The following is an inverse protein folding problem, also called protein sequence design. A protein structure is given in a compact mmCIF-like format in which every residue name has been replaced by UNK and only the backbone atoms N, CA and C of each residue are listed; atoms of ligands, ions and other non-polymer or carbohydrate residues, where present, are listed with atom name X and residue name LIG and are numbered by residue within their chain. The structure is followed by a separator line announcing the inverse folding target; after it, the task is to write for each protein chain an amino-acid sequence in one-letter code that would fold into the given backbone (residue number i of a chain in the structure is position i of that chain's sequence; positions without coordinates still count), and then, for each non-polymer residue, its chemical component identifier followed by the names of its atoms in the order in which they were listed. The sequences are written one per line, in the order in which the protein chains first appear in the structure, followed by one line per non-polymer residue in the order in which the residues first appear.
data_IF_905032336605
#
_entry.id   IF_905032336605
#
_cell.length_a   1.000
_cell.length_b   1.000
_cell.length_c   1.000
_cell.angle_alpha   90.00
_cell.angle_beta   90.00
_cell.angle_gamma   90.00
#
_symmetry.space_group_name_H-M   'P 1'
#
loop_
_entity.id
_entity.type
_entity.pdbx_description
1 polymer ?
#
# COMPACT_ATOMS: atom_id res chain seq x y z
N UNK A 1 13.85 -4.22 -1.50
CA UNK A 1 12.84 -4.07 -2.57
C UNK A 1 13.80 -2.85 -3.96
N UNK A 2 14.50 -2.14 -3.73
CA UNK A 2 15.80 -1.53 -4.26
C UNK A 2 16.02 -2.37 -5.20
N UNK A 3 16.65 -3.60 -4.94
CA UNK A 3 17.49 -4.60 -6.24
C UNK A 3 16.38 -5.43 -6.80
N UNK A 4 14.97 -5.70 -6.56
CA UNK A 4 14.09 -5.87 -7.31
C UNK A 4 14.05 -4.99 -8.07
N UNK A 5 13.60 -3.96 -7.82
CA UNK A 5 13.70 -2.46 -8.93
C UNK A 5 14.76 -2.21 -9.63
N UNK A 6 16.06 -2.63 -9.47
CA UNK A 6 17.32 -2.42 -9.90
C UNK A 6 17.28 -3.72 -11.06
N UNK A 7 16.79 -4.74 -10.68
CA UNK A 7 16.55 -6.08 -11.86
C UNK A 7 15.73 -5.60 -12.94
N UNK A 8 14.84 -5.19 -12.52
CA UNK A 8 13.51 -4.50 -13.77
C UNK A 8 14.02 -3.72 -14.47
N UNK A 9 14.69 -2.83 -13.88
CA UNK A 9 15.61 -1.60 -15.00
C UNK A 9 16.31 -2.09 -16.07
N UNK A 10 17.51 -3.25 -15.48
CA UNK A 10 18.17 -4.16 -16.47
C UNK A 10 17.33 -4.62 -17.27
N UNK A 11 16.11 -5.59 -16.80
CA UNK A 11 15.87 -6.44 -18.24
C UNK A 11 15.21 -5.50 -19.38
N UNK A 12 14.57 -6.31 -19.82
CA UNK A 12 14.05 -5.92 -21.36
C UNK A 12 12.46 -5.69 -21.11
N UNK A 13 12.03 -4.65 -20.32
CA UNK A 13 10.63 -4.83 -20.31
C UNK A 13 10.23 -3.54 -21.17
N UNK A 14 8.96 -4.06 -21.39
CA UNK A 14 8.25 -2.09 -22.26
C UNK A 14 7.76 -1.35 -21.16
N UNK A 15 8.11 -0.09 -22.05
CA UNK A 15 8.12 0.82 -21.03
C UNK A 15 6.97 1.22 -20.81
N UNK A 16 5.63 1.19 -20.70
CA UNK A 16 4.46 0.72 -20.55
C UNK A 16 4.97 0.32 -18.29
N UNK A 17 5.23 -1.03 -18.96
CA UNK A 17 5.86 -1.88 -17.23
C UNK A 17 6.87 -0.57 -16.18
N UNK A 18 7.93 -0.36 -17.07
CA UNK A 18 8.75 0.38 -16.67
C UNK A 18 8.15 1.54 -15.84
N UNK A 19 6.91 2.54 -16.34
CA UNK A 19 6.26 3.39 -15.77
C UNK A 19 5.46 3.06 -15.02
N UNK A 20 4.98 1.71 -14.71
CA UNK A 20 3.75 1.35 -13.63
C UNK A 20 4.63 0.66 -12.56
N UNK A 21 5.65 0.32 -12.03
CA UNK A 21 6.72 0.16 -11.52
C UNK A 21 7.34 1.30 -10.57
N UNK A 22 7.47 2.34 -11.87
CA UNK A 22 8.32 3.65 -11.29
C UNK A 22 6.87 4.85 -10.58
N UNK A 23 5.45 4.38 -10.82
CA UNK A 23 4.34 5.05 -10.33
C UNK A 23 4.03 4.12 -9.29
N UNK A 24 3.80 2.96 -9.13
CA UNK A 24 3.27 2.35 -7.84
C UNK A 24 4.25 2.25 -7.08
N UNK A 25 6.07 2.27 -6.95
CA UNK A 25 6.64 3.04 -5.86
C UNK A 25 6.65 4.09 -5.23
N UNK A 26 6.27 5.03 -6.18
CA UNK A 26 6.00 6.64 -5.80
C UNK A 26 4.43 6.88 -4.56
N UNK A 27 3.78 5.82 -5.18
CA UNK A 27 1.99 5.87 -4.79
C UNK A 27 2.18 5.04 -3.12
N UNK A 28 3.33 3.95 -2.96
CA UNK A 28 3.15 3.08 -1.74
C UNK A 28 3.83 4.56 -0.80
N UNK A 29 4.53 5.05 -1.48
CA UNK A 29 5.30 6.21 -0.49
C UNK A 29 4.47 7.53 0.02
N UNK A 30 3.79 7.56 -1.02
CA UNK A 30 3.05 8.79 -0.61
C UNK A 30 2.13 8.31 0.24
N UNK A 31 0.94 7.02 0.28
CA UNK A 31 0.35 6.27 1.17
C UNK A 31 0.63 6.30 2.49
N UNK A 32 2.05 5.78 2.64
CA UNK A 32 2.65 5.80 3.78
C UNK A 32 2.74 6.93 4.65
N UNK A 33 3.09 8.23 4.03
CA UNK A 33 3.47 9.26 4.92
C UNK A 33 1.94 10.00 5.01
N UNK A 34 1.08 9.87 3.97
CA UNK A 34 -0.68 10.39 4.12
C UNK A 34 -0.86 9.43 5.65
N UNK A 35 -0.88 8.52 5.74
CA UNK A 35 -1.13 7.87 7.64
C UNK A 35 -0.42 8.04 8.47
N UNK A 36 1.40 8.53 8.39
CA UNK A 36 1.71 9.18 9.30
C UNK A 36 1.02 10.18 9.87
N UNK A 37 0.71 11.07 8.65
CA UNK A 37 0.10 12.66 8.85
C UNK A 37 -1.30 12.47 9.64
N UNK A 38 -2.02 11.65 9.28
CA UNK A 38 -3.43 11.49 9.74
C UNK A 38 -3.40 11.08 11.13
N UNK A 39 -2.57 9.71 11.73
CA UNK A 39 -2.35 9.54 13.10
C UNK A 39 -1.47 9.87 13.86
N UNK A 40 -0.53 10.37 13.61
CA UNK A 40 0.92 10.50 14.38
C UNK A 40 0.77 12.49 14.35
N UNK A 41 1.07 12.97 13.14
CA UNK A 41 1.13 14.28 12.92
C UNK A 41 0.26 15.47 13.09
N UNK A 42 -1.02 14.77 12.62
CA UNK A 42 -2.17 15.56 12.18
C UNK A 42 -3.08 15.86 13.62
N UNK A 43 -3.53 17.22 13.74
CA UNK A 43 -4.93 17.13 14.72
C UNK A 43 -5.31 16.38 15.07
N UNK A 44 -5.41 15.79 16.96
CA UNK A 44 -6.58 14.25 17.36
C UNK A 44 -7.91 15.00 17.03
N UNK A 45 -8.44 13.94 16.11
CA UNK A 45 -9.59 14.17 15.30
C UNK A 45 -10.85 12.77 16.50
N UNK A 46 -10.28 12.63 17.31
CA UNK A 46 -11.17 11.85 18.38
C UNK A 46 -11.83 12.60 19.37
N UNK A 47 -12.86 11.90 19.92
CA UNK A 47 -13.97 12.31 21.38
C UNK A 47 -13.45 12.88 22.32
N UNK A 48 -13.93 13.91 22.79
CA UNK A 48 -13.03 14.45 24.10
C UNK A 48 -13.02 13.65 25.09
N UNK A 49 -14.06 12.25 25.20
CA UNK A 49 -13.92 11.42 26.27
C UNK A 49 -13.20 10.00 26.22
N UNK A 50 -11.83 10.06 25.10
CA UNK A 50 -11.32 9.14 24.32
C UNK A 50 -10.07 8.19 25.62
N UNK A 51 -10.75 7.18 26.14
CA UNK A 51 -9.84 6.40 27.00
C UNK A 51 -8.64 5.69 26.04
N UNK A 52 -7.58 6.67 26.25
CA UNK A 52 -5.96 6.30 25.52
C UNK A 52 -5.14 5.60 26.70
N UNK A 53 -4.93 4.38 26.56
CA UNK A 53 -4.21 3.48 27.31
C UNK A 53 -3.54 2.59 26.52
N UNK A 54 -1.75 2.77 26.72
CA UNK A 54 -1.06 1.75 25.97
C UNK A 54 -0.29 0.79 27.00
N UNK A 55 -0.55 0.95 28.00
CA UNK A 55 0.31 0.02 29.27
C UNK A 55 0.27 -1.18 29.29
N UNK A 56 -0.55 -1.45 28.43
CA UNK A 56 0.12 -2.89 28.73
C UNK A 56 1.11 -4.00 27.59
N UNK A 57 1.85 -4.31 29.01
CA UNK A 57 3.08 -5.03 28.71
C UNK A 57 3.12 -5.85 27.90
N UNK A 58 1.86 -7.08 27.69
CA UNK A 58 1.84 -7.96 26.23
C UNK A 58 1.87 -7.10 25.41
N UNK A 59 1.29 -6.58 24.52
CA UNK A 59 1.55 -5.70 23.34
C UNK A 59 2.64 -4.68 23.37
N UNK A 60 3.29 -4.35 24.28
CA UNK A 60 4.27 -3.60 23.98
C UNK A 60 5.67 -4.42 23.59
N UNK A 61 5.89 -5.68 24.51
CA UNK A 61 6.62 -6.70 24.31
C UNK A 61 6.52 -7.21 22.60
N UNK A 62 5.68 -7.76 22.45
CA UNK A 62 5.11 -8.31 21.00
C UNK A 62 5.66 -7.26 19.83
N UNK A 63 5.09 -5.87 20.33
CA UNK A 63 5.74 -4.79 19.30
C UNK A 63 7.30 -4.64 19.34
N UNK A 64 7.88 -4.78 20.34
CA UNK A 64 9.00 -4.23 20.56
C UNK A 64 10.25 -5.59 19.86
N UNK A 65 9.10 -6.71 20.06
CA UNK A 65 10.41 -7.70 19.03
C UNK A 65 10.00 -7.68 17.98
N UNK A 66 9.24 -7.81 17.21
CA UNK A 66 8.99 -7.00 16.28
C UNK A 66 9.98 -5.96 15.31
N UNK A 67 9.55 -5.18 15.87
CA UNK A 67 10.26 -3.85 15.77
C UNK A 67 12.30 -4.34 15.35
N UNK A 68 12.76 -5.12 16.47
CA UNK A 68 14.06 -5.40 16.62
C UNK A 68 13.93 -6.36 15.54
N UNK A 69 13.09 -7.56 14.90
CA UNK A 69 13.27 -8.47 13.78
C UNK A 69 12.83 -7.98 12.38
N UNK A 70 12.24 -6.63 12.06
CA UNK A 70 12.36 -5.88 10.82
C UNK A 70 13.43 -5.14 10.61
N UNK A 71 14.57 -4.59 11.53
CA UNK A 71 15.22 -3.83 11.20
C UNK A 71 16.36 -4.94 11.20
N UNK A 72 16.88 -6.08 11.66
CA UNK A 72 17.93 -6.66 11.69
C UNK A 72 17.81 -8.12 11.03
N UNK A 73 16.15 -8.83 10.24
CA UNK A 73 15.53 -9.64 9.61
C UNK A 73 16.30 -9.17 7.98
N UNK A 74 16.13 -8.46 7.84
CA UNK A 74 16.04 -7.73 6.34
C UNK A 74 17.57 -8.34 5.76
N UNK A 75 18.81 -7.94 6.56
CA UNK A 75 19.75 -7.76 6.04
C UNK A 75 20.63 -9.57 7.04
N UNK A 76 20.36 -9.79 7.45
CA UNK A 76 20.45 -11.00 8.02
C UNK A 76 20.52 -12.43 6.75
N UNK A 77 18.61 -12.10 6.52
CA UNK A 77 18.40 -12.53 5.06
C UNK A 77 18.98 -13.00 3.92
N UNK A 78 19.39 -11.54 3.50
CA UNK A 78 20.19 -11.45 2.19
C UNK A 78 20.94 -12.16 2.52
N UNK A 79 21.98 -12.30 3.53
CA UNK A 79 22.91 -13.12 3.47
C UNK A 79 23.05 -14.15 3.31
N UNK A 80 22.09 -14.68 4.02
CA UNK A 80 21.05 -16.09 4.11
C UNK A 80 21.12 -16.53 2.50
N UNK A 81 20.06 -15.82 2.00
CA UNK A 81 19.64 -16.02 0.43
C UNK A 81 20.24 -15.95 -0.61
N UNK A 82 21.14 -14.92 -0.68
CA UNK A 82 21.86 -14.53 -1.99
C UNK A 82 23.34 -14.60 -1.61
N UNK A 83 23.69 -16.09 -1.28
CA UNK A 83 25.23 -15.94 -1.50
C UNK A 83 25.94 -15.31 -2.38
N UNK A 84 25.76 -15.66 -3.88
CA UNK A 84 26.70 -14.90 -4.72
C UNK A 84 25.36 -13.48 -5.67
N UNK A 85 25.44 -12.28 -5.16
CA UNK A 85 24.71 -11.40 -5.79
C UNK A 85 25.16 -10.97 -7.64
N UNK A 86 24.12 -11.31 -8.14
CA UNK A 86 24.15 -11.12 -9.65
C UNK A 86 24.30 -9.73 -9.73
N UNK A 87 25.27 -9.20 -10.42
CA UNK A 87 25.96 -7.59 -10.85
C UNK A 87 24.76 -6.72 -12.15
N UNK A 88 24.44 -5.70 -11.25
CA UNK A 88 23.98 -4.90 -11.85
C UNK A 88 24.90 -3.76 -12.31
N UNK A 89 24.50 -3.64 -13.56
CA UNK A 89 25.60 -2.26 -14.69
C UNK A 89 24.19 -1.52 -14.75
N UNK A 90 23.91 -0.49 -13.95
CA UNK A 90 22.90 0.82 -14.54
C UNK A 90 23.93 1.77 -14.59
N UNK A 91 23.43 2.76 -15.43
CA UNK A 91 23.95 4.46 -15.87
C UNK A 91 23.65 5.27 -14.49
N UNK A 92 24.42 6.19 -13.99
CA UNK A 92 24.32 6.36 -12.32
C UNK A 92 22.56 7.26 -12.58
N UNK A 93 22.05 7.89 -13.59
CA UNK A 93 20.45 8.33 -13.29
C UNK A 93 19.50 7.19 -13.09
N UNK A 94 19.72 5.89 -13.89
CA UNK A 94 18.74 4.91 -12.99
C UNK A 94 19.12 4.59 -11.98
N UNK A 95 19.92 4.36 -11.28
CA UNK A 95 20.73 3.98 -10.41
C UNK A 95 20.36 4.90 -8.73
N UNK A 96 19.86 6.07 -8.88
CA UNK A 96 19.08 7.28 -8.57
C UNK A 96 17.83 7.10 -8.46
N UNK A 97 17.27 6.73 -9.12
CA UNK A 97 16.03 6.99 -9.93
C UNK A 97 15.13 6.38 -8.72
N UNK A 98 14.95 5.29 -7.61
CA UNK A 98 14.17 5.30 -6.63
C UNK A 98 14.45 5.36 -5.92
N UNK A 99 15.60 6.12 -5.20
CA UNK A 99 15.44 6.76 -3.80
C UNK A 99 14.99 8.91 -4.55
N UNK A 100 15.12 8.90 -5.31
CA UNK A 100 14.22 10.56 -5.95
C UNK A 100 12.77 10.36 -6.25
N UNK A 101 12.35 9.15 -6.37
CA UNK A 101 10.85 8.97 -6.67
C UNK A 101 10.50 8.44 -5.04
N UNK A 102 11.49 8.09 -4.33
CA UNK A 102 10.62 8.13 -2.23
C UNK A 102 10.86 9.29 -2.31
N UNK A 103 11.84 9.92 -2.48
CA UNK A 103 11.88 11.49 -1.87
C UNK A 103 10.69 12.53 -2.33
N UNK A 104 10.58 12.46 -3.70
CA UNK A 104 9.52 13.19 -4.57
C UNK A 104 8.21 12.64 -4.14
N UNK A 105 7.59 11.50 -3.77
CA UNK A 105 6.54 10.94 -2.93
C UNK A 105 6.53 10.98 -1.85
N UNK A 106 7.28 11.34 -0.81
CA UNK A 106 7.04 11.41 0.71
C UNK A 106 6.82 13.14 0.79
N UNK A 107 7.25 13.43 0.28
CA UNK A 107 7.17 15.12 0.08
C UNK A 107 5.55 15.44 -0.42
N UNK A 108 5.19 14.94 -1.84
CA UNK A 108 3.97 15.25 -2.31
C UNK A 108 2.92 14.49 -0.97
N UNK A 109 3.31 13.60 -0.86
CA UNK A 109 2.13 12.41 0.28
C UNK A 109 2.09 13.59 1.35
N UNK A 110 3.01 13.80 1.79
CA UNK A 110 2.69 14.89 3.20
C UNK A 110 1.96 16.63 2.59
N UNK A 111 2.69 17.03 1.35
CA UNK A 111 1.58 18.07 1.05
C UNK A 111 0.22 17.76 0.83
N UNK A 112 -0.22 16.80 0.56
CA UNK A 112 -1.45 16.75 -0.41
C UNK A 112 -2.18 16.92 1.04
N UNK A 113 -1.45 15.98 2.35
CA UNK A 113 -2.07 15.36 3.36
C UNK A 113 -2.71 16.54 4.22
N UNK A 114 -1.68 17.90 4.05
CA UNK A 114 -1.74 19.18 4.41
C UNK A 114 -2.73 19.77 4.34
N UNK A 115 -4.28 19.21 4.71
CA UNK A 115 -5.41 20.25 4.60
C UNK A 115 -5.92 20.89 5.97
N UNK A 116 -5.88 22.54 5.61
CA UNK A 116 -6.94 23.15 6.31
C UNK A 116 -8.10 23.23 6.65
N UNK A 117 -8.80 23.74 7.58
CA UNK A 117 -10.01 23.94 7.61
C UNK A 117 -10.36 25.08 6.59
N UNK A 118 -10.06 25.82 5.79
CA UNK A 118 -10.44 26.85 4.80
C UNK A 118 -10.15 26.39 3.31
N UNK A 119 -9.62 25.44 3.56
CA UNK A 119 -9.44 24.75 1.75
C UNK A 119 -11.06 24.29 1.57
N UNK A 120 -11.47 24.53 0.02
CA UNK A 120 -12.13 23.54 -0.83
C UNK A 120 -11.64 22.31 -0.67
N UNK A 121 -12.74 21.37 -0.80
CA UNK A 121 -12.75 20.24 -0.22
C UNK A 121 -12.61 19.36 -1.57
N UNK A 122 -11.53 19.09 -1.67
CA UNK A 122 -11.16 18.35 -3.61
C UNK A 122 -11.91 17.34 -4.17
N UNK A 123 -12.24 16.36 -2.55
CA UNK A 123 -12.53 15.14 -3.05
C UNK A 123 -13.84 15.10 -3.80
N UNK A 124 -14.86 16.41 -2.83
CA UNK A 124 -15.88 16.21 -3.33
C UNK A 124 -16.44 16.72 -4.43
N UNK A 125 -15.21 17.86 -4.87
CA UNK A 125 -15.55 18.68 -6.39
C UNK A 125 -15.50 17.84 -7.22
N UNK A 126 -14.60 16.55 -7.14
CA UNK A 126 -14.44 15.01 -8.05
C UNK A 126 -15.24 13.86 -7.66
N UNK A 127 -16.11 14.28 -6.85
CA UNK A 127 -16.63 12.80 -6.40
C UNK A 127 -16.59 11.55 -7.10
N UNK A 128 -17.37 11.86 -8.53
CA UNK A 128 -17.37 10.41 -8.91
C UNK A 128 -15.63 9.50 -9.28
N UNK A 129 -14.65 10.57 -9.20
CA UNK A 129 -13.78 10.00 -9.38
C UNK A 129 -13.24 9.46 -7.82
N UNK A 130 -13.05 10.23 -6.74
CA UNK A 130 -12.59 10.04 -5.63
C UNK A 130 -13.84 8.61 -5.19
N UNK A 131 -15.30 8.65 -5.39
CA UNK A 131 -15.73 7.37 -5.49
C UNK A 131 -15.13 5.94 -5.74
N UNK A 132 -14.87 6.31 -7.52
CA UNK A 132 -14.45 4.79 -7.81
C UNK A 132 -13.30 4.63 -7.63
N UNK A 133 -12.22 5.44 -7.02
CA UNK A 133 -10.88 4.89 -6.67
C UNK A 133 -11.12 4.44 -4.97
N UNK A 134 -11.78 4.94 -4.33
CA UNK A 134 -12.26 4.68 -3.34
C UNK A 134 -12.99 2.92 -2.90
N UNK A 135 -13.94 2.52 -3.53
CA UNK A 135 -14.28 1.53 -4.24
C UNK A 135 -13.86 0.53 -4.91
N UNK A 136 -12.35 0.34 -4.22
CA UNK A 136 -11.28 -0.08 -5.34
C UNK A 136 -12.09 -0.89 -6.62
N UNK A 137 -12.12 0.24 -7.82
CA UNK A 137 -12.64 0.02 -8.86
C UNK A 137 -14.09 -1.27 -8.90
N UNK A 138 -14.74 -0.59 -8.04
CA UNK A 138 -15.50 -1.68 -8.02
C UNK A 138 -15.34 -3.47 -7.97
N UNK A 139 -13.64 -3.80 -7.55
CA UNK A 139 -13.70 -5.29 -7.42
C UNK A 139 -14.60 -6.26 -6.36
N UNK A 140 -14.92 -5.48 -5.27
CA UNK A 140 -15.20 -6.44 -4.18
C UNK A 140 -16.89 -6.62 -4.70
N UNK A 141 -17.95 -5.58 -5.31
CA UNK A 141 -18.76 -5.62 -6.03
C UNK A 141 -19.07 -6.64 -6.99
N UNK A 142 -18.31 -6.44 -7.78
CA UNK A 142 -17.73 -7.59 -9.36
C UNK A 142 -17.43 -9.23 -8.51
N UNK A 143 -16.65 -9.06 -7.76
CA UNK A 143 -16.31 -10.31 -7.17
C UNK A 143 -17.53 -11.14 -6.66
N UNK A 144 -18.49 -10.08 -5.97
CA UNK A 144 -19.44 -10.87 -4.54
C UNK A 144 -20.84 -11.33 -5.62
N UNK A 145 -21.15 -10.28 -6.23
CA UNK A 145 -22.17 -10.42 -6.67
C UNK A 145 -22.53 -11.46 -8.15
N UNK A 146 -21.60 -11.31 -8.99
CA UNK A 146 -21.15 -12.37 -10.03
C UNK A 146 -20.62 -13.65 -9.74
N UNK A 147 -20.25 -13.98 -9.00
CA UNK A 147 -19.50 -15.58 -8.16
C UNK A 147 -20.43 -16.16 -7.36
N UNK A 148 -21.36 -15.38 -6.61
CA UNK A 148 -22.43 -15.82 -5.55
C UNK A 148 -23.57 -16.47 -6.29
N UNK A 149 -23.66 -15.85 -7.39
CA UNK A 149 -25.35 -15.61 -8.33
C UNK A 149 -25.25 -17.40 -8.66
N UNK A 150 -24.27 -17.80 -9.58
CA UNK A 150 -23.88 -19.19 -10.32
C UNK A 150 -24.46 -20.43 -9.59
N UNK A 151 -23.75 -20.28 -8.37
CA UNK A 151 -23.24 -21.55 -6.99
C UNK A 151 -24.40 -21.56 -6.33
N UNK A 152 -25.20 -20.41 -6.07
CA UNK A 152 -26.45 -20.36 -5.13
C UNK A 152 -27.38 -20.42 -6.14
N UNK A 153 -28.11 -20.46 -7.68
CA UNK A 153 -28.69 -21.10 -8.11
C UNK A 153 -28.98 -22.45 -8.54
N UNK A 154 -27.43 -22.96 -9.09
CA UNK A 154 -27.27 -24.45 -8.96
C UNK A 154 -28.23 -25.32 -7.52
N UNK A 155 -27.69 -24.48 -6.49
CA UNK A 155 -27.91 -25.43 -5.12
C UNK A 155 -29.33 -25.16 -4.90
N UNK A 156 -30.06 -24.15 -5.66
CA UNK A 156 -31.49 -24.02 -5.97
C UNK A 156 -31.98 -25.11 -6.42
N UNK A 157 -31.61 -25.29 -7.55
CA UNK A 157 -32.11 -26.29 -8.47
C UNK A 157 -31.67 -28.14 -7.72
N UNK A 158 -30.42 -28.27 -7.21
CA UNK A 158 -30.18 -29.08 -6.69
C UNK A 158 -31.24 -29.61 -5.37
N UNK A 159 -31.61 -28.81 -4.56
CA UNK A 159 -32.75 -29.04 -3.37
C UNK A 159 -33.87 -29.58 -4.44
N UNK A 160 -34.38 -28.79 -5.31
CA UNK A 160 -35.44 -28.84 -5.72
C UNK A 160 -35.62 -30.21 -6.51
N UNK A 161 -34.44 -30.73 -7.35
CA UNK A 161 -34.27 -31.72 -8.37
C UNK A 161 -34.06 -33.29 -7.21
N UNK A 162 -32.94 -33.46 -6.33
CA UNK A 162 -32.34 -34.34 -5.22
C UNK A 162 -33.34 -34.54 -3.88
N UNK A 163 -33.85 -33.27 -3.74
CA UNK A 163 -34.06 -33.68 -2.33
C UNK A 163 -35.73 -33.26 -2.21
N UNK A 164 -36.36 -32.96 -3.63
CA UNK A 164 -37.68 -33.58 -3.32
C UNK A 164 -38.68 -34.28 -4.28
#
# INVERSE_FOLDING_TARGET
KDMILEMVYMSDFNLIMFMLFVVSTGLTVMYSFRLVFYSLTGNMNIFSLHPMNDNSWVMLKSMSCLLIMAVIGGSKLMWLLFPAPYMICLPMSLKLLTLIICLIGGLMGYLISNVKLFFFNKSMKYFKLSWFLGSMWFMPFLSTLGVVFYPLKLGSYLMKFLDQ
#
